data_IF_534436177173
#
_entry.id   IF_534436177173
#
_cell.length_a   1.000
_cell.length_b   1.000
_cell.length_c   1.000
_cell.angle_alpha   90.00
_cell.angle_beta   90.00
_cell.angle_gamma   90.00
#
_symmetry.space_group_name_H-M   'P 1'
#
loop_
_entity.id
_entity.type
_entity.pdbx_description
1 polymer ?
#
# COMPACT_ATOMS: atom_id res chain seq x y z
N UNK A 1 13.87 14.28 -11.60
CA UNK A 1 13.37 13.17 -11.77
C UNK A 1 13.83 12.48 -12.64
N UNK A 2 15.15 11.40 -12.95
CA UNK A 2 15.79 10.52 -13.75
C UNK A 2 14.52 9.03 -13.81
N UNK A 3 14.85 8.84 -14.71
CA UNK A 3 13.70 7.36 -15.12
C UNK A 3 14.00 6.14 -14.54
N UNK A 4 15.37 6.07 -13.52
CA UNK A 4 15.22 5.33 -12.19
C UNK A 4 14.51 5.62 -11.11
N UNK A 5 14.81 6.88 -10.71
CA UNK A 5 13.47 7.27 -9.67
C UNK A 5 12.55 7.01 -9.90
N UNK A 6 11.59 7.41 -10.99
CA UNK A 6 10.25 7.28 -11.63
C UNK A 6 9.69 5.79 -11.27
N UNK A 7 10.35 4.75 -11.81
CA UNK A 7 10.74 3.09 -11.78
C UNK A 7 10.32 3.08 -10.17
N UNK A 8 11.46 3.32 -9.97
CA UNK A 8 11.45 3.02 -8.43
C UNK A 8 10.71 3.28 -7.48
N UNK A 9 9.78 4.57 -7.71
CA UNK A 9 8.82 5.03 -7.24
C UNK A 9 7.28 4.28 -7.25
N UNK A 10 7.30 4.15 -8.17
CA UNK A 10 6.17 2.98 -8.94
C UNK A 10 5.73 1.83 -8.42
N UNK A 11 7.44 1.09 -8.59
CA UNK A 11 7.80 -0.20 -7.70
C UNK A 11 7.22 -0.07 -6.24
N UNK A 12 8.00 0.79 -5.90
CA UNK A 12 7.57 0.94 -4.30
C UNK A 12 6.28 0.99 -3.80
N UNK A 13 5.65 1.95 -4.81
CA UNK A 13 4.21 2.60 -4.28
C UNK A 13 3.01 0.36 -4.39
N UNK A 14 3.20 0.08 -5.51
CA UNK A 14 2.99 -1.47 -5.83
C UNK A 14 3.51 -2.18 -4.47
N UNK A 15 4.85 -2.57 -4.11
CA UNK A 15 5.19 -3.41 -3.41
C UNK A 15 5.00 -2.96 -2.53
N UNK A 16 5.01 -1.94 -1.51
CA UNK A 16 4.67 -0.97 0.23
C UNK A 16 3.41 -1.71 0.65
N UNK A 17 2.24 -1.40 -0.49
CA UNK A 17 1.01 -2.06 -0.01
C UNK A 17 0.74 -3.52 0.39
N UNK A 18 1.68 -4.14 -0.30
CA UNK A 18 1.57 -5.81 -0.20
C UNK A 18 2.44 -6.34 0.57
N UNK A 19 3.67 -5.75 1.08
CA UNK A 19 4.75 -6.10 2.05
C UNK A 19 3.74 -5.37 3.74
N UNK A 20 2.91 -4.63 3.55
CA UNK A 20 2.18 -4.19 4.63
C UNK A 20 1.32 -5.31 5.54
N UNK A 21 0.31 -5.76 3.95
CA UNK A 21 -0.41 -6.29 4.07
C UNK A 21 0.01 -7.92 4.22
N UNK A 22 0.92 -8.30 3.91
CA UNK A 22 1.72 -9.66 4.01
C UNK A 22 2.19 -9.67 5.78
N UNK A 23 2.84 -8.55 6.00
CA UNK A 23 3.26 -8.63 8.11
C UNK A 23 2.01 -8.62 8.07
N UNK A 24 1.22 -7.69 8.06
CA UNK A 24 -0.12 -7.93 9.20
C UNK A 24 -0.95 -9.22 9.10
N UNK A 25 -1.24 -9.61 7.95
CA UNK A 25 -1.72 -10.87 7.74
C UNK A 25 -1.00 -11.71 8.76
N UNK A 26 0.37 -11.99 8.91
CA UNK A 26 1.25 -12.56 9.36
C UNK A 26 1.09 -12.70 10.99
N UNK A 27 0.99 -12.20 11.08
CA UNK A 27 0.92 -10.95 13.06
C UNK A 27 -0.49 -11.67 13.45
N UNK A 28 -1.66 -11.41 12.40
CA UNK A 28 -2.65 -11.66 12.99
C UNK A 28 -2.86 -13.69 13.20
N UNK A 29 -2.35 -14.46 12.21
CA UNK A 29 -2.18 -15.67 11.57
C UNK A 29 -1.38 -15.92 12.95
N UNK A 30 -0.07 -15.68 13.13
CA UNK A 30 0.75 -16.02 14.98
C UNK A 30 -0.21 -15.62 15.65
N UNK A 31 -0.95 -14.86 16.02
CA UNK A 31 -1.57 -14.29 17.23
C UNK A 31 -3.08 -15.23 17.25
N UNK A 32 -3.83 -15.69 16.39
CA UNK A 32 -5.19 -16.36 16.66
C UNK A 32 -4.31 -18.02 16.57
N UNK A 33 -3.32 -18.41 16.70
CA UNK A 33 -2.53 -19.70 17.01
C UNK A 33 -2.57 -19.95 18.58
N UNK A 34 -2.83 -18.87 19.18
CA UNK A 34 -3.08 -19.48 20.59
C UNK A 34 -4.48 -19.22 21.33
N UNK A 35 -4.49 -20.68 21.88
CA UNK A 35 -5.85 -21.25 22.67
C UNK A 35 -6.83 -20.06 23.35
N UNK A 36 -6.56 -18.90 23.68
CA UNK A 36 -7.28 -17.74 24.67
C UNK A 36 -7.79 -17.18 23.86
N UNK A 37 -8.44 -17.79 22.27
CA UNK A 37 -9.10 -17.28 21.11
C UNK A 37 -9.98 -16.57 21.11
N UNK A 38 -10.86 -16.71 22.27
CA UNK A 38 -12.59 -16.39 22.66
C UNK A 38 -12.41 -14.34 22.29
N UNK A 39 -11.52 -13.75 22.83
CA UNK A 39 -11.91 -12.76 22.55
C UNK A 39 -11.59 -11.84 20.99
N UNK A 40 -10.21 -13.05 20.92
CA UNK A 40 -9.91 -12.43 18.95
C UNK A 40 -10.38 -13.13 17.76
N UNK A 41 -11.25 -14.27 17.80
CA UNK A 41 -12.22 -15.04 16.66
C UNK A 41 -13.09 -13.93 16.61
N UNK A 42 -13.80 -13.57 17.82
CA UNK A 42 -14.75 -12.40 17.78
C UNK A 42 -14.59 -10.81 17.22
N UNK A 43 -13.49 -10.07 17.38
CA UNK A 43 -13.12 -8.88 16.81
C UNK A 43 -12.39 -9.02 15.48
N UNK A 44 -14.03 -8.41 14.64
CA UNK A 44 -13.19 -7.95 13.26
C UNK A 44 -12.27 -7.28 13.20
N UNK A 45 -10.70 -8.02 13.32
CA UNK A 45 -9.61 -7.52 12.67
C UNK A 45 -9.55 -6.77 11.21
N UNK A 46 -8.94 -5.73 11.31
CA UNK A 46 -9.61 -4.94 9.63
C UNK A 46 -8.92 -5.57 8.60
N UNK A 47 -7.68 -6.46 9.20
CA UNK A 47 -7.06 -6.82 8.03
C UNK A 47 -7.45 -8.16 7.39
N UNK A 48 -8.34 -8.96 8.29
CA UNK A 48 -9.26 -10.46 7.10
C UNK A 48 -10.88 -9.39 7.13
N UNK A 49 -11.53 -8.38 7.40
CA UNK A 49 -12.54 -7.57 6.63
C UNK A 49 -12.37 -7.12 5.38
N UNK A 50 -11.28 -6.20 5.18
CA UNK A 50 -10.77 -5.55 4.10
C UNK A 50 -10.59 -6.73 2.90
N UNK A 51 -9.59 -7.76 3.04
CA UNK A 51 -9.32 -8.97 2.33
C UNK A 51 -7.99 -8.00 1.69
N UNK A 52 -7.78 -9.10 0.65
CA UNK A 52 -6.85 -8.97 -0.85
C UNK A 52 -7.37 -7.84 -1.42
N UNK A 53 -8.28 -7.49 -1.51
CA UNK A 53 -9.15 -6.62 -2.40
C UNK A 53 -8.94 -5.35 -2.23
N UNK A 54 -9.24 -4.83 -0.96
CA UNK A 54 -9.06 -3.92 -0.32
C UNK A 54 -7.57 -3.28 -0.16
N UNK A 55 -6.84 -3.86 0.04
CA UNK A 55 -5.25 -3.77 -0.43
C UNK A 55 -4.96 -3.50 -1.77
N UNK A 56 -5.34 -4.13 -2.59
CA UNK A 56 -5.26 -4.21 -3.91
C UNK A 56 -5.82 -2.82 -4.53
N UNK A 57 -6.75 -2.23 -3.65
CA UNK A 57 -7.73 -1.14 -4.22
C UNK A 57 -6.58 0.41 -3.08
N UNK A 58 -6.42 0.08 -2.00
CA UNK A 58 -5.08 0.77 -1.54
C UNK A 58 -4.04 1.47 -2.83
N UNK A 59 -3.18 -0.04 -3.12
CA UNK A 59 -2.24 0.16 -3.96
C UNK A 59 -2.23 0.94 -5.03
N UNK A 60 -3.74 0.93 -5.86
CA UNK A 60 -3.91 1.03 -7.21
C UNK A 60 -4.46 2.87 -6.25
N UNK A 61 -4.82 3.27 -5.72
CA UNK A 61 -4.80 4.78 -5.25
C UNK A 61 -3.44 5.43 -4.92
N UNK A 62 -2.48 4.99 -4.21
CA UNK A 62 -1.59 5.03 -3.85
C UNK A 62 -0.56 5.36 -5.29
N UNK A 63 -0.76 4.05 -6.59
CA UNK A 63 -0.09 4.45 -7.70
C UNK A 63 -1.04 5.78 -8.18
N UNK A 64 -1.92 5.98 -8.09
CA UNK A 64 -2.65 7.41 -8.86
C UNK A 64 -2.22 8.51 -8.43
N UNK A 65 -2.08 8.78 -6.66
CA UNK A 65 -1.15 9.47 -6.27
C UNK A 65 0.13 9.44 -6.84
N UNK A 66 0.79 9.00 -6.97
CA UNK A 66 2.38 8.88 -7.52
C UNK A 66 2.05 9.48 -9.13
N UNK A 67 1.28 9.16 -9.57
CA UNK A 67 1.14 9.76 -10.55
C UNK A 67 1.03 10.95 -10.91
N UNK A 68 -0.49 11.51 -10.40
CA UNK A 68 -0.60 12.93 -10.35
C UNK A 68 0.90 14.09 -9.52
N UNK A 69 1.78 13.33 -8.52
CA UNK A 69 2.89 13.57 -7.95
C UNK A 69 3.46 14.39 -8.75
N UNK A 70 3.77 12.89 -9.88
CA UNK A 70 5.14 13.26 -10.91
C UNK A 70 4.77 13.93 -12.02
N UNK A 71 3.19 13.90 -12.82
CA UNK A 71 2.97 14.75 -13.47
C UNK A 71 2.82 16.14 -13.38
N UNK A 72 2.37 16.23 -11.70
CA UNK A 72 2.68 17.57 -11.73
C UNK A 72 4.04 18.49 -12.09
N UNK A 73 4.58 17.53 -10.84
CA UNK A 73 6.10 18.22 -10.87
C UNK A 73 7.13 18.16 -12.35
N UNK A 74 6.57 17.35 -13.40
CA UNK A 74 6.60 17.57 -14.67
C UNK A 74 5.96 18.96 -15.73
N UNK A 75 4.75 19.41 -14.94
CA UNK A 75 4.48 20.48 -15.71
C UNK A 75 5.18 21.56 -15.07
N UNK A 76 5.12 21.66 -13.57
CA UNK A 76 5.91 22.45 -12.88
C UNK A 76 7.34 22.80 -13.67
N UNK A 77 7.76 22.09 -13.76
CA UNK A 77 8.83 21.96 -14.64
C UNK A 77 9.16 22.92 -16.02
N UNK A 78 8.10 22.67 -16.86
CA UNK A 78 8.01 23.29 -18.02
C UNK A 78 7.68 24.05 -17.68
N UNK A 79 6.91 24.86 -17.02
CA UNK A 79 6.47 26.20 -16.92
C UNK A 79 8.04 27.09 -16.53
N UNK A 80 8.64 26.03 -15.78
CA UNK A 80 9.47 27.07 -14.87
C UNK A 80 10.74 27.62 -16.01
N UNK A 81 10.83 26.95 -17.40
CA UNK A 81 11.47 26.63 -18.28
C UNK A 81 11.43 27.32 -19.26
N UNK A 82 10.05 28.22 -19.04
CA UNK A 82 9.50 29.14 -20.37
C UNK A 82 9.98 30.71 -20.06
#
# INVERSE_FOLDING_TARGET
MTRRQAAAGAVLSLAFPGIVYAILYAIVELKNRQPQDYAYHDSYFLVMHVGWIGYMTCAAIVMVFYAIAVTGYRFVKRLGRG
#
